data_IF_858206813918
#
_entry.id   IF_858206813918
#
_cell.length_a   1.000
_cell.length_b   1.000
_cell.length_c   1.000
_cell.angle_alpha   90.00
_cell.angle_beta   90.00
_cell.angle_gamma   90.00
#
_symmetry.space_group_name_H-M   'P 1'
#
loop_
_entity.id
_entity.type
_entity.pdbx_description
1 polymer ?
#
# COMPACT_ATOMS: atom_id res chain seq x y z
N UNK A 1 -73.48 32.58 39.52
CA UNK A 1 -72.27 32.53 39.18
C UNK A 1 -71.66 31.08 38.92
N UNK A 2 -71.22 31.71 37.41
CA UNK A 2 -70.53 30.43 36.44
C UNK A 2 -69.35 30.31 36.47
N UNK A 3 -68.36 29.34 37.34
CA UNK A 3 -66.69 29.04 36.96
C UNK A 3 -66.68 28.60 35.27
N UNK A 4 -65.98 29.37 34.59
CA UNK A 4 -65.55 28.67 33.32
C UNK A 4 -63.78 27.85 33.74
N UNK A 5 -63.94 26.70 33.59
CA UNK A 5 -62.35 26.37 33.46
C UNK A 5 -62.15 26.45 32.19
N UNK A 6 -60.82 27.17 31.93
CA UNK A 6 -59.92 27.33 31.05
C UNK A 6 -58.91 26.05 30.78
N UNK A 7 -59.18 24.92 30.16
CA UNK A 7 -58.01 23.75 29.52
C UNK A 7 -56.72 24.00 28.80
N UNK A 8 -56.09 24.24 29.61
CA UNK A 8 -54.51 24.26 28.45
C UNK A 8 -54.01 23.26 28.39
N UNK A 9 -53.75 22.97 27.03
CA UNK A 9 -53.38 21.70 25.76
C UNK A 9 -51.87 21.82 26.25
N UNK A 10 -51.45 21.44 27.01
CA UNK A 10 -49.39 21.36 26.72
C UNK A 10 -48.99 20.38 25.36
N UNK A 11 -48.54 21.07 24.50
CA UNK A 11 -47.92 20.60 23.21
C UNK A 11 -46.63 20.29 23.73
N UNK A 12 -46.52 18.70 23.64
CA UNK A 12 -45.09 18.03 24.20
C UNK A 12 -44.36 18.35 22.61
N UNK A 13 -43.37 19.13 22.31
CA UNK A 13 -42.82 19.00 21.15
C UNK A 13 -41.50 17.65 21.82
N UNK A 14 -41.52 16.60 20.90
CA UNK A 14 -40.66 15.40 20.70
C UNK A 14 -39.68 16.03 19.95
N UNK A 15 -38.32 16.40 20.38
CA UNK A 15 -37.34 16.63 19.65
C UNK A 15 -36.84 15.88 19.26
N UNK A 16 -36.48 14.88 18.11
CA UNK A 16 -35.93 13.50 17.28
C UNK A 16 -34.84 14.20 17.59
N UNK A 17 -33.83 13.15 18.69
CA UNK A 17 -32.46 13.31 18.53
C UNK A 17 -31.87 12.45 17.21
N UNK A 18 -31.58 12.99 16.33
CA UNK A 18 -30.82 12.71 14.83
C UNK A 18 -29.41 12.33 15.85
N UNK A 19 -28.89 11.07 16.11
CA UNK A 19 -27.86 10.18 16.38
C UNK A 19 -27.53 10.44 14.99
N UNK A 20 -26.63 11.18 14.25
CA UNK A 20 -25.49 10.96 13.88
C UNK A 20 -24.43 9.92 14.10
N UNK A 21 -24.71 9.12 13.81
CA UNK A 21 -23.80 7.97 13.98
C UNK A 21 -22.61 8.30 13.14
N UNK A 22 -21.46 8.72 13.52
CA UNK A 22 -20.15 9.33 12.89
C UNK A 22 -19.97 7.69 13.46
N UNK A 23 -19.79 6.55 11.66
CA UNK A 23 -19.17 5.87 11.73
C UNK A 23 -17.47 6.02 11.74
N UNK A 24 -17.21 5.92 13.19
CA UNK A 24 -15.62 5.80 13.56
C UNK A 24 -14.90 4.43 13.07
N UNK A 25 -14.14 5.30 12.35
CA UNK A 25 -13.10 4.01 11.16
C UNK A 25 -13.07 2.99 11.79
N UNK A 26 -13.39 1.28 11.63
CA UNK A 26 -13.08 0.57 11.45
C UNK A 26 -11.74 0.20 12.25
N UNK A 27 -11.42 -0.16 13.85
CA UNK A 27 -10.52 -0.38 13.87
C UNK A 27 -9.77 -2.05 13.65
N UNK A 28 -8.50 -1.92 12.57
CA UNK A 28 -7.65 -3.14 12.21
C UNK A 28 -8.06 -4.07 12.62
N UNK A 29 -8.18 -5.29 11.98
CA UNK A 29 -8.34 -6.30 12.81
C UNK A 29 -7.28 -7.40 12.32
N UNK A 30 -6.50 -8.04 13.02
CA UNK A 30 -4.97 -8.79 12.86
C UNK A 30 -5.33 -10.05 12.62
N UNK A 31 -5.45 -11.03 11.39
CA UNK A 31 -5.63 -12.07 11.17
C UNK A 31 -4.38 -12.63 10.80
N UNK A 32 -4.41 -13.68 10.26
CA UNK A 32 -3.27 -14.88 9.69
C UNK A 32 -3.85 -16.08 8.62
N UNK A 33 -3.33 -16.13 7.43
CA UNK A 33 -3.45 -17.02 6.94
C UNK A 33 -2.26 -18.73 6.81
N UNK A 34 -2.10 -19.69 6.52
CA UNK A 34 -1.67 -20.25 6.65
C UNK A 34 -0.83 -20.60 4.76
N UNK A 35 0.18 -20.59 4.15
CA UNK A 35 0.65 -20.99 3.19
C UNK A 35 1.91 -21.94 2.85
N UNK A 36 1.55 -23.32 3.15
CA UNK A 36 2.44 -24.42 3.41
C UNK A 36 3.26 -24.03 4.36
N UNK A 37 4.89 -24.12 4.52
CA UNK A 37 5.67 -23.69 5.43
C UNK A 37 5.47 -22.41 5.94
N UNK A 38 4.83 -20.76 5.32
CA UNK A 38 4.81 -19.89 5.89
C UNK A 38 3.59 -19.74 6.72
N UNK A 39 3.35 -18.73 7.79
CA UNK A 39 2.17 -18.12 8.02
C UNK A 39 2.19 -16.73 7.76
N UNK A 40 1.49 -16.35 7.08
CA UNK A 40 1.36 -14.68 6.73
C UNK A 40 0.16 -13.98 7.80
N UNK A 41 0.68 -13.16 8.52
CA UNK A 41 -0.50 -11.72 8.81
C UNK A 41 -0.50 -11.06 8.65
N UNK A 42 -1.74 -10.61 8.24
CA UNK A 42 -2.05 -9.18 8.00
C UNK A 42 -3.42 -8.74 8.52
N UNK A 43 -3.47 -7.09 8.27
CA UNK A 43 -4.63 -6.28 8.97
C UNK A 43 -5.53 -6.20 8.15
N UNK A 44 -6.38 -6.25 8.50
CA UNK A 44 -7.81 -5.93 7.86
C UNK A 44 -8.65 -5.05 7.89
N UNK A 45 -8.98 -4.40 7.28
CA UNK A 45 -9.90 -3.11 7.75
C UNK A 45 -10.85 -2.22 6.68
N UNK A 46 -11.87 -2.10 7.05
CA UNK A 46 -13.07 -1.49 6.06
C UNK A 46 -14.20 -2.97 5.45
N UNK A 47 -14.92 -2.37 4.81
CA UNK A 47 -16.19 -3.03 3.86
C UNK A 47 -15.70 -2.63 2.73
N UNK A 48 -16.25 -3.64 1.66
CA UNK A 48 -16.37 -3.30 0.08
C UNK A 48 -15.29 -4.19 -0.43
N UNK A 49 -14.52 -3.63 -2.08
CA UNK A 49 -13.83 -4.15 -2.55
C UNK A 49 -12.58 -4.50 -2.10
N UNK A 50 -11.66 -5.81 -2.64
CA UNK A 50 -10.37 -5.41 -1.63
C UNK A 50 -9.22 -4.97 -2.42
N UNK A 51 -8.45 -3.95 -1.49
CA UNK A 51 -6.99 -3.53 -1.82
C UNK A 51 -6.39 -4.19 -0.89
N UNK A 52 -5.09 -5.10 -1.71
CA UNK A 52 -4.19 -5.79 -0.77
C UNK A 52 -3.02 -4.28 -1.30
N UNK A 53 -2.64 -4.09 -0.10
CA UNK A 53 -1.52 -3.16 -0.03
C UNK A 53 0.08 -3.75 0.51
N UNK A 54 1.16 -3.83 -0.18
CA UNK A 54 2.33 -4.48 -0.48
C UNK A 54 3.25 -3.29 -0.24
N UNK A 55 3.83 -3.68 1.06
CA UNK A 55 5.31 -2.42 1.58
C UNK A 55 6.28 -2.89 0.69
N UNK A 56 7.47 -1.30 0.78
CA UNK A 56 8.52 -1.65 0.21
C UNK A 56 9.84 -2.57 1.09
N UNK A 57 10.75 -2.44 0.13
CA UNK A 57 11.86 -3.03 0.79
C UNK A 57 11.95 -3.15 2.20
N UNK A 58 12.07 -4.61 2.85
CA UNK A 58 12.36 -4.09 4.33
C UNK A 58 11.56 -4.02 5.87
N UNK A 59 10.19 -3.09 5.11
CA UNK A 59 9.41 -2.56 5.88
C UNK A 59 8.19 -2.77 6.09
N UNK A 60 7.37 -3.12 7.01
CA UNK A 60 6.17 -3.57 7.66
C UNK A 60 5.28 -2.63 6.96
N UNK A 61 3.79 -3.18 7.18
CA UNK A 61 2.92 -2.26 6.82
C UNK A 61 2.10 -1.53 7.76
N UNK A 62 2.80 -1.37 9.17
CA UNK A 62 1.95 0.15 9.82
C UNK A 62 2.02 1.40 9.54
N UNK A 63 3.22 1.79 8.61
CA UNK A 63 3.24 3.18 7.85
C UNK A 63 1.90 3.31 7.19
N UNK A 64 1.22 2.25 6.63
CA UNK A 64 -0.10 2.47 5.90
C UNK A 64 -1.24 2.53 6.98
N UNK A 65 -1.38 2.45 7.24
CA UNK A 65 -2.53 3.09 8.66
C UNK A 65 -3.34 4.10 8.05
N UNK A 66 -2.63 5.61 8.40
CA UNK A 66 -3.48 6.67 7.02
C UNK A 66 -4.13 6.63 6.52
N UNK A 67 -3.25 6.02 5.29
CA UNK A 67 -3.74 5.48 3.80
C UNK A 67 -4.88 4.56 3.77
N UNK A 68 -4.52 3.26 4.61
CA UNK A 68 -5.56 2.28 4.56
C UNK A 68 -7.31 2.74 5.39
N UNK A 69 -6.72 3.89 6.56
CA UNK A 69 -8.18 4.37 6.61
C UNK A 69 -9.47 5.06 5.83
N UNK A 70 -8.07 5.80 4.94
CA UNK A 70 -8.81 6.52 4.15
C UNK A 70 -9.63 6.22 3.06
N UNK A 71 -8.89 5.03 2.45
CA UNK A 71 -9.39 3.35 1.33
C UNK A 71 -10.58 3.30 2.09
N UNK A 72 -10.27 2.50 3.53
CA UNK A 72 -11.97 2.39 4.57
C UNK A 72 -13.10 3.54 4.28
N UNK A 73 -12.77 4.37 4.26
CA UNK A 73 -13.97 5.51 4.73
C UNK A 73 -14.68 5.76 3.09
N UNK A 74 -13.50 5.45 1.68
CA UNK A 74 -13.70 5.36 0.43
C UNK A 74 -14.70 4.18 0.01
N UNK A 75 -14.80 3.12 1.28
CA UNK A 75 -16.03 1.97 0.65
C UNK A 75 -14.60 0.77 0.57
N UNK A 76 -13.43 0.73 0.57
CA UNK A 76 -12.87 -0.14 0.34
C UNK A 76 -12.47 -1.30 1.63
N UNK A 77 -12.11 -2.67 1.64
CA UNK A 77 -11.95 -3.18 2.38
C UNK A 77 -10.04 -3.96 2.08
N UNK A 78 -9.22 -3.00 3.19
CA UNK A 78 -8.00 -3.22 3.17
C UNK A 78 -7.25 -4.33 3.65
N UNK A 79 -6.47 -4.47 2.96
CA UNK A 79 -5.43 -5.78 3.35
C UNK A 79 -4.54 -5.29 3.63
N UNK A 80 -3.29 -5.54 4.62
CA UNK A 80 -1.99 -5.07 4.57
C UNK A 80 -1.30 -6.23 5.28
N UNK A 81 -0.95 -7.01 4.48
CA UNK A 81 -0.16 -8.83 4.75
C UNK A 81 1.11 -7.84 4.84
N UNK A 82 1.54 -8.52 5.91
CA UNK A 82 3.22 -8.18 6.64
C UNK A 82 4.02 -9.81 6.15
N UNK A 83 5.40 -8.93 5.39
CA UNK A 83 6.04 -9.63 4.85
C UNK A 83 6.74 -11.05 5.71
N UNK A 84 6.91 -12.04 5.26
CA UNK A 84 7.66 -13.21 6.16
C UNK A 84 9.00 -12.48 7.06
N UNK A 85 8.98 -12.98 8.30
CA UNK A 85 10.11 -12.13 9.43
C UNK A 85 9.55 -10.59 9.78
N UNK A 86 8.72 -10.09 9.39
CA UNK A 86 7.57 -9.12 10.34
C UNK A 86 6.76 -9.63 11.05
N UNK A 87 6.66 -8.33 11.75
CA UNK A 87 5.04 -8.97 13.28
C UNK A 87 4.84 -10.81 13.51
N UNK A 88 3.56 -11.05 13.19
CA UNK A 88 3.09 -12.24 13.52
C UNK A 88 3.74 -13.41 12.16
N UNK A 89 4.09 -12.64 10.81
CA UNK A 89 4.52 -13.93 9.45
C UNK A 89 5.64 -14.37 9.73
N UNK A 90 5.98 -15.80 9.72
CA UNK A 90 7.01 -16.39 9.68
C UNK A 90 7.25 -17.31 8.50
N UNK A 91 7.94 -17.98 8.07
CA UNK A 91 8.33 -18.93 6.90
C UNK A 91 9.92 -19.65 6.93
N UNK A 92 9.76 -19.42 5.51
CA UNK A 92 11.37 -19.28 5.21
C UNK A 92 11.57 -18.46 4.53
N UNK A 93 13.21 -18.20 4.74
CA UNK A 93 13.73 -16.86 4.36
C UNK A 93 14.63 -16.85 3.04
N UNK A 94 15.20 -18.45 2.52
CA UNK A 94 16.31 -18.53 1.96
C UNK A 94 15.85 -19.47 0.83
N UNK A 95 16.36 -18.93 -0.61
CA UNK A 95 15.84 -19.77 -1.20
C UNK A 95 14.72 -19.57 -1.96
N UNK A 96 13.74 -18.22 -1.93
CA UNK A 96 12.07 -17.86 -1.94
C UNK A 96 12.63 -17.23 -3.39
N UNK A 97 11.57 -16.94 -3.88
CA UNK A 97 11.31 -15.97 -5.13
C UNK A 97 10.98 -15.13 -4.83
N UNK A 98 9.99 -14.13 -6.08
CA UNK A 98 8.92 -13.45 -5.95
C UNK A 98 7.54 -14.13 -6.08
N UNK A 99 7.65 -15.66 -6.76
CA UNK A 99 6.79 -16.12 -7.22
C UNK A 99 6.17 -17.06 -5.33
N UNK A 100 7.19 -17.48 -4.42
CA UNK A 100 6.66 -17.58 -3.73
C UNK A 100 6.27 -16.17 -2.49
N UNK A 101 6.43 -15.23 -2.16
CA UNK A 101 6.26 -13.75 -1.58
C UNK A 101 4.77 -13.82 -2.93
N UNK A 102 4.22 -13.77 -3.84
CA UNK A 102 2.86 -13.90 -4.00
C UNK A 102 2.36 -14.85 -4.02
N UNK A 103 2.98 -16.08 -3.63
CA UNK A 103 1.84 -17.54 -3.03
C UNK A 103 1.33 -16.79 -2.18
N UNK A 104 2.16 -16.48 -1.31
CA UNK A 104 1.82 -15.65 0.60
C UNK A 104 0.57 -14.42 0.34
N UNK A 105 0.98 -14.22 -0.31
CA UNK A 105 -0.36 -12.52 -0.56
C UNK A 105 -1.72 -13.31 -1.58
N UNK A 106 -1.33 -14.06 -2.29
CA UNK A 106 -2.57 -14.76 -3.47
C UNK A 106 -3.17 -15.53 -2.13
N UNK A 107 -2.40 -16.11 -0.63
CA UNK A 107 -3.51 -16.35 -0.10
C UNK A 107 -4.36 -16.21 1.10
N UNK A 108 -3.62 -14.58 0.99
CA UNK A 108 -4.45 -13.57 2.11
C UNK A 108 -5.53 -13.43 0.89
N UNK A 109 -5.79 -12.93 -0.22
CA UNK A 109 -6.86 -12.83 -0.96
C UNK A 109 -7.59 -14.18 -1.13
N UNK A 110 -7.61 -14.97 -1.06
CA UNK A 110 -8.10 -16.06 -1.45
C UNK A 110 -9.04 -16.01 0.30
N UNK A 111 -8.18 -15.99 1.19
CA UNK A 111 -8.56 -16.00 2.35
C UNK A 111 -9.91 -14.80 2.93
N UNK A 112 -10.03 -13.85 2.01
CA UNK A 112 -11.08 -12.70 2.22
C UNK A 112 -12.22 -13.15 0.97
N UNK A 113 -11.93 -13.59 -0.04
CA UNK A 113 -12.71 -14.57 -0.68
C UNK A 113 -13.03 -13.94 -2.45
N UNK A 114 -12.32 -12.94 -2.64
CA UNK A 114 -12.62 -11.67 -3.79
C UNK A 114 -11.57 -11.08 -4.82
N UNK A 115 -11.58 -10.77 -5.46
CA UNK A 115 -10.54 -10.47 -6.54
C UNK A 115 -10.07 -8.63 -5.60
N UNK A 116 -8.52 -8.36 -5.94
CA UNK A 116 -8.28 -8.07 -5.03
C UNK A 116 -7.53 -6.69 -6.29
N UNK A 117 -7.73 -4.93 -6.05
CA UNK A 117 -6.54 -4.30 -6.64
C UNK A 117 -4.99 -4.48 -5.83
N UNK A 118 -4.01 -4.69 -6.52
CA UNK A 118 -3.45 -5.41 -6.17
C UNK A 118 -1.97 -3.64 -6.01
N UNK A 119 -2.31 -3.38 -4.62
CA UNK A 119 -1.11 -1.94 -4.84
C UNK A 119 0.22 -2.10 -3.38
N UNK A 120 1.15 -1.93 -4.68
CA UNK A 120 2.36 -2.25 -4.11
C UNK A 120 3.60 -1.01 -3.85
N UNK A 121 4.00 -0.89 -2.56
CA UNK A 121 5.10 0.38 -2.77
C UNK A 121 6.15 0.21 -3.00
N UNK A 122 6.72 1.28 -3.87
CA UNK A 122 8.46 0.43 -4.26
C UNK A 122 8.59 -0.98 -4.61
N UNK A 123 9.00 -1.34 -3.59
CA UNK A 123 9.50 -3.28 -4.16
C UNK A 123 8.10 -3.59 -4.14
N UNK A 124 7.75 -3.23 -3.30
CA UNK A 124 6.25 -4.16 -3.32
C UNK A 124 5.57 -4.36 -5.08
N UNK A 125 5.59 -3.05 -5.64
CA UNK A 125 5.24 -3.10 -7.30
C UNK A 125 5.35 -4.56 -7.60
N UNK A 126 6.80 -4.99 -7.13
CA UNK A 126 7.02 -6.05 -8.26
C UNK A 126 6.31 -7.57 -7.41
N UNK A 127 6.31 -7.44 -6.40
CA UNK A 127 5.46 -8.76 -6.12
C UNK A 127 3.78 -8.22 -6.26
N UNK A 128 3.21 -7.02 -6.68
CA UNK A 128 2.01 -7.04 -6.87
C UNK A 128 1.85 -7.44 -8.33
N UNK A 129 2.64 -6.94 -9.53
CA UNK A 129 2.53 -7.80 -10.61
C UNK A 129 2.90 -8.92 -10.93
N UNK A 130 3.81 -9.85 -9.98
CA UNK A 130 3.97 -11.43 -9.73
C UNK A 130 2.52 -11.78 -9.78
N UNK A 131 2.07 -11.40 -8.44
CA UNK A 131 0.33 -12.01 -8.29
C UNK A 131 -0.70 -11.69 -9.28
N UNK A 132 -0.56 -10.55 -10.16
CA UNK A 132 -1.05 -10.22 -11.26
C UNK A 132 -0.92 -11.06 -12.42
N UNK A 133 0.79 -11.65 -12.13
CA UNK A 133 0.75 -12.74 -13.81
C UNK A 133 1.21 -14.21 -13.14
N UNK A 134 0.73 -14.34 -11.76
CA UNK A 134 0.59 -15.98 -11.53
C UNK A 134 -0.60 -16.27 -11.42
N UNK A 135 -1.44 -15.28 -10.47
CA UNK A 135 -2.61 -15.57 -10.06
C UNK A 135 -3.76 -14.41 -11.12
N UNK A 136 -3.55 -14.36 -12.18
CA UNK A 136 -4.79 -13.20 -12.67
C UNK A 136 -6.31 -13.48 -12.34
N UNK A 137 -6.89 -14.18 -11.67
CA UNK A 137 -8.29 -14.37 -11.00
C UNK A 137 -8.34 -13.98 -9.84
N UNK A 138 -7.20 -13.27 -8.95
CA UNK A 138 -7.15 -12.50 -8.02
C UNK A 138 -7.04 -11.48 -8.18
N UNK A 139 -6.76 -10.84 -9.56
CA UNK A 139 -6.23 -9.56 -9.86
C UNK A 139 -7.49 -8.30 -10.27
N UNK A 140 -7.81 -7.39 -9.75
CA UNK A 140 -8.73 -6.77 -10.72
C UNK A 140 -8.26 -5.21 -11.07
N UNK A 141 -6.72 -5.45 -10.72
CA UNK A 141 -5.61 -4.29 -11.75
C UNK A 141 -4.43 -3.63 -10.34
N UNK A 142 -3.47 -3.75 -10.82
CA UNK A 142 -2.35 -3.23 -9.97
C UNK A 142 -2.29 -1.94 -10.31
N UNK A 143 -1.93 -1.11 -8.75
CA UNK A 143 -0.98 0.14 -8.74
C UNK A 143 0.28 0.16 -7.97
N UNK A 144 0.88 0.86 -8.84
CA UNK A 144 2.97 1.05 -8.84
C UNK A 144 2.86 2.24 -7.57
N UNK A 145 2.77 2.04 -6.58
CA UNK A 145 3.19 3.50 -6.10
C UNK A 145 4.39 3.76 -5.75
N UNK A 146 4.84 4.56 -6.43
CA UNK A 146 6.15 4.97 -6.25
C UNK A 146 7.13 3.90 -6.94
N UNK A 147 6.81 2.89 -8.17
CA UNK A 147 7.45 2.70 -8.54
C UNK A 147 8.71 3.43 -9.54
N UNK A 148 10.05 2.64 -8.78
CA UNK A 148 11.12 3.61 -10.01
C UNK A 148 11.31 3.14 -11.07
N UNK A 149 11.95 3.79 -11.96
CA UNK A 149 11.55 3.86 -13.32
C UNK A 149 12.78 2.29 -13.86
N UNK A 150 12.92 2.44 -15.10
CA UNK A 150 14.12 0.99 -15.46
C UNK A 150 15.58 1.26 -14.79
N UNK A 151 15.87 2.26 -14.56
CA UNK A 151 16.99 2.83 -13.95
C UNK A 151 17.14 3.98 -13.19
N UNK A 152 18.37 4.03 -12.14
CA UNK A 152 18.40 5.42 -11.62
C UNK A 152 19.72 5.40 -11.11
N UNK A 153 19.77 6.80 -10.28
CA UNK A 153 21.34 6.95 -9.93
C UNK A 153 22.05 5.92 -9.11
N UNK A 154 22.89 5.88 -9.44
CA UNK A 154 23.54 4.46 -8.31
C UNK A 154 23.58 4.96 -6.72
N UNK A 155 23.76 6.33 -6.60
CA UNK A 155 24.05 6.81 -5.17
C UNK A 155 22.80 6.63 -4.37
N UNK A 156 21.53 6.44 -5.27
CA UNK A 156 20.05 6.13 -4.54
C UNK A 156 19.72 4.56 -3.97
N UNK A 157 20.64 3.88 -4.42
CA UNK A 157 20.70 2.15 -4.22
C UNK A 157 22.02 2.18 -3.12
N UNK A 158 22.60 3.13 -3.07
CA UNK A 158 23.88 3.16 -1.98
C UNK A 158 22.92 3.95 -0.23
N UNK A 159 22.44 4.86 -0.77
CA UNK A 159 21.39 5.55 0.13
C UNK A 159 20.45 4.66 1.20
N UNK A 160 19.72 3.71 0.19
CA UNK A 160 18.82 2.50 0.86
C UNK A 160 19.73 1.40 1.28
N UNK A 161 20.97 1.36 0.92
CA UNK A 161 21.73 0.03 1.37
C UNK A 161 22.31 0.92 3.26
N UNK A 162 22.79 1.77 3.01
CA UNK A 162 23.00 2.83 4.21
C UNK A 162 22.25 2.81 5.22
N UNK A 163 20.92 3.38 4.63
CA UNK A 163 19.55 3.52 6.03
C UNK A 163 19.54 1.70 6.85
N UNK A 164 19.70 1.21 5.82
CA UNK A 164 19.56 -0.48 6.13
C UNK A 164 20.15 -1.12 7.07
N UNK A 165 21.61 -0.19 6.76
CA UNK A 165 23.05 -0.61 7.85
C UNK A 165 22.29 -0.62 9.14
N UNK A 166 22.32 -1.39 10.24
CA UNK A 166 22.70 -1.23 11.92
C UNK A 166 23.58 -0.30 12.19
N UNK A 167 25.02 -0.53 11.46
CA UNK A 167 26.30 0.17 11.65
C UNK A 167 26.20 1.78 11.42
N UNK A 168 25.41 1.90 10.60
CA UNK A 168 25.17 3.59 9.99
C UNK A 168 24.78 4.75 11.30
N UNK A 169 25.72 5.63 11.42
CA UNK A 169 24.81 6.83 12.53
C UNK A 169 23.11 7.14 12.09
N UNK A 170 22.81 7.61 13.04
CA UNK A 170 21.54 8.13 12.90
C UNK A 170 21.49 9.39 11.71
N UNK A 171 22.44 10.25 11.67
CA UNK A 171 22.42 11.34 10.77
C UNK A 171 22.68 10.81 9.38
N UNK A 172 23.56 9.86 9.30
CA UNK A 172 23.70 9.15 8.24
C UNK A 172 22.41 8.38 7.36
N UNK A 173 21.91 7.87 8.01
CA UNK A 173 20.61 7.37 7.95
C UNK A 173 19.76 8.42 7.70
N UNK A 174 19.45 9.12 8.30
CA UNK A 174 18.68 10.52 8.07
C UNK A 174 19.02 11.60 6.44
N UNK A 175 20.04 11.63 6.40
CA UNK A 175 20.53 12.12 5.22
C UNK A 175 20.22 11.12 3.61
N UNK A 176 20.49 9.86 4.03
CA UNK A 176 19.93 8.55 2.87
C UNK A 176 18.78 9.07 3.07
N UNK A 177 17.74 9.04 3.81
CA UNK A 177 16.15 9.34 3.91
C UNK A 177 15.91 10.33 2.98
N UNK A 178 16.81 11.18 3.17
CA UNK A 178 16.33 12.54 2.69
C UNK A 178 16.69 12.49 1.29
N UNK A 179 17.63 12.34 0.92
CA UNK A 179 18.19 11.96 -0.79
C UNK A 179 17.68 11.17 -1.50
N UNK A 180 16.44 9.95 -1.05
CA UNK A 180 16.06 8.94 -1.44
C UNK A 180 14.81 9.21 -1.07
N UNK A 181 13.97 9.20 -0.13
CA UNK A 181 12.34 9.02 0.03
C UNK A 181 11.78 10.15 0.03
N UNK A 182 12.44 11.65 0.60
CA UNK A 182 11.64 12.58 1.25
C UNK A 182 11.45 13.65 0.92
N UNK A 183 10.16 14.38 0.14
CA UNK A 183 10.88 15.89 -0.40
C UNK A 183 11.70 16.81 0.52
N UNK A 184 11.74 17.54 0.27
CA UNK A 184 12.44 19.31 0.86
C UNK A 184 11.02 19.78 2.36
N UNK A 185 11.58 19.59 3.49
CA UNK A 185 10.28 20.22 4.23
C UNK A 185 9.67 18.64 4.66
N UNK A 186 9.33 17.32 4.26
CA UNK A 186 9.26 16.63 4.98
C UNK A 186 9.86 16.24 6.12
N UNK A 187 9.26 15.63 7.03
CA UNK A 187 9.86 15.09 8.49
C UNK A 187 10.35 13.19 7.71
N UNK A 188 11.53 12.69 7.82
CA UNK A 188 12.11 11.60 7.48
C UNK A 188 12.15 11.17 8.70
N UNK A 189 12.22 11.34 9.70
CA UNK A 189 12.34 11.06 11.25
C UNK A 189 11.52 9.60 11.77
N UNK A 190 10.40 9.83 11.50
CA UNK A 190 9.72 8.00 11.80
C UNK A 190 10.30 7.10 10.93
N UNK A 191 10.97 7.46 9.74
CA UNK A 191 11.38 6.13 8.66
C UNK A 191 12.77 5.71 9.72
N UNK A 192 13.52 6.46 10.58
CA UNK A 192 14.48 5.74 11.39
C UNK A 192 14.35 4.33 11.53
N UNK A 193 13.08 4.04 11.67
CA UNK A 193 12.75 2.72 12.65
C UNK A 193 11.90 2.29 11.70
N UNK A 194 11.76 0.58 11.53
CA UNK A 194 10.90 -0.03 10.77
C UNK A 194 11.68 -0.42 9.91
N UNK A 195 13.01 -0.75 9.79
CA UNK A 195 13.52 -1.46 8.80
C UNK A 195 14.33 -2.87 9.71
N UNK A 196 14.01 -3.87 8.36
CA UNK A 196 14.19 -5.07 8.80
C UNK A 196 15.04 -5.57 8.05
N UNK A 197 16.07 -5.90 8.14
CA UNK A 197 17.24 -6.41 7.81
C UNK A 197 17.38 -7.67 7.09
N UNK A 198 17.30 -8.61 7.75
CA UNK A 198 16.89 -9.96 7.42
C UNK A 198 15.73 -9.93 6.26
N UNK A 199 14.43 -9.44 6.31
CA UNK A 199 13.98 -9.25 5.42
C UNK A 199 14.37 -8.59 3.85
N UNK A 200 14.70 -7.84 4.11
CA UNK A 200 15.82 -6.78 3.30
C UNK A 200 16.97 -7.88 2.08
N UNK A 201 17.29 -8.82 3.07
CA UNK A 201 18.18 -9.38 2.43
C UNK A 201 17.79 -10.73 1.58
N UNK A 202 16.03 -11.47 2.61
CA UNK A 202 15.25 -12.21 1.76
C UNK A 202 15.21 -11.46 0.33
N UNK A 203 14.31 -10.61 0.34
CA UNK A 203 13.94 -9.64 -0.89
C UNK A 203 14.85 -9.61 -1.87
N UNK A 204 15.80 -8.86 -1.60
CA UNK A 204 17.13 -9.11 -2.08
C UNK A 204 17.58 -10.20 -2.97
N UNK A 205 17.92 -11.06 -2.37
CA UNK A 205 17.90 -12.67 -2.85
C UNK A 205 16.57 -13.01 -4.21
N UNK A 206 15.75 -13.33 -3.36
CA UNK A 206 14.79 -13.24 -4.19
C UNK A 206 14.43 -12.89 -5.68
N UNK A 207 15.02 -11.24 -6.06
CA UNK A 207 14.69 -10.60 -7.24
C UNK A 207 16.06 -11.43 -8.28
N UNK A 208 17.12 -11.86 -7.47
CA UNK A 208 17.97 -12.80 -8.26
C UNK A 208 17.72 -14.14 -8.59
N UNK A 209 16.50 -14.90 -8.41
CA UNK A 209 16.08 -15.59 -8.03
C UNK A 209 14.48 -15.86 -9.04
N UNK A 210 14.34 -14.27 -9.74
CA UNK A 210 13.30 -14.40 -10.23
C UNK A 210 13.11 -13.87 -11.99
N UNK A 211 13.05 -14.16 -12.48
CA UNK A 211 13.46 -13.46 -14.06
C UNK A 211 12.62 -12.26 -14.43
N UNK A 212 12.96 -11.12 -14.77
CA UNK A 212 11.74 -9.85 -14.64
C UNK A 212 10.69 -10.49 -15.71
N UNK A 213 10.93 -10.69 -16.77
CA UNK A 213 9.60 -11.58 -17.84
C UNK A 213 8.55 -11.76 -16.97
N UNK A 214 8.61 -12.20 -16.11
CA UNK A 214 7.78 -13.18 -15.06
C UNK A 214 6.79 -12.32 -14.67
N UNK A 215 7.37 -11.08 -14.11
CA UNK A 215 6.56 -10.29 -13.40
C UNK A 215 5.92 -8.99 -14.21
N UNK A 216 7.18 -8.61 -15.26
CA UNK A 216 7.32 -7.25 -15.38
C UNK A 216 5.92 -6.66 -16.14
N UNK A 217 5.08 -7.64 -16.67
CA UNK A 217 4.11 -6.96 -17.61
C UNK A 217 2.91 -7.01 -16.71
N UNK A 218 3.17 -7.57 -15.64
CA UNK A 218 2.07 -7.28 -14.26
C UNK A 218 0.29 -8.17 -14.93
N UNK A 219 0.57 -9.16 -15.28
CA UNK A 219 -0.45 -9.96 -16.15
C UNK A 219 -0.94 -8.87 -17.50
N UNK A 220 -2.18 -9.08 -17.66
CA UNK A 220 -3.32 -7.95 -18.54
C UNK A 220 -3.98 -7.31 -18.13
N UNK A 221 -4.16 -7.10 -16.66
CA UNK A 221 -5.10 -6.14 -16.11
C UNK A 221 -4.64 -4.57 -16.44
N UNK A 222 -5.51 -4.09 -15.68
CA UNK A 222 -5.30 -2.37 -15.88
C UNK A 222 -4.26 -1.97 -14.50
N UNK A 223 -3.52 -0.85 -15.07
CA UNK A 223 -2.69 -0.49 -14.06
C UNK A 223 -2.35 1.01 -13.68
N UNK A 224 -2.20 1.27 -12.25
CA UNK A 224 -2.21 2.62 -12.36
C UNK A 224 -0.78 3.06 -11.79
N UNK A 225 0.27 3.61 -12.61
CA UNK A 225 1.47 4.24 -12.21
C UNK A 225 1.16 5.47 -11.48
N UNK A 226 1.55 5.59 -10.11
CA UNK A 226 1.34 6.18 -9.50
C UNK A 226 2.42 6.99 -8.61
N UNK A 227 2.69 8.40 -8.66
CA UNK A 227 3.89 8.50 -9.18
C UNK A 227 4.16 10.14 -7.61
N UNK A 228 5.72 10.18 -7.18
CA UNK A 228 5.66 10.96 -6.75
C UNK A 228 6.74 12.08 -7.95
N UNK A 229 5.72 13.64 -7.47
CA UNK A 229 6.76 14.37 -8.39
C UNK A 229 7.98 14.97 -8.31
N UNK A 230 8.71 14.56 -6.89
CA UNK A 230 9.93 14.80 -6.73
C UNK A 230 10.75 13.30 -6.41
N UNK A 231 9.70 11.94 -6.85
CA UNK A 231 10.62 11.27 -6.67
C UNK A 231 11.68 10.82 -7.77
N UNK A 232 13.07 10.78 -6.68
CA UNK A 232 14.55 10.83 -7.32
C UNK A 232 14.57 9.55 -8.36
N UNK A 233 13.53 8.23 -7.73
CA UNK A 233 13.92 7.20 -8.43
C UNK A 233 13.06 6.98 -9.79
N UNK A 234 12.32 8.13 -10.36
CA UNK A 234 11.02 8.41 -11.23
C UNK A 234 11.80 9.49 -11.54
N UNK A 235 12.60 10.04 -12.25
CA UNK A 235 12.51 11.21 -12.82
C UNK A 235 11.56 11.54 -13.79
N UNK A 236 11.42 12.68 -14.01
CA UNK A 236 10.55 13.29 -15.28
C UNK A 236 10.85 12.84 -17.07
N UNK A 237 11.49 12.15 -17.05
CA UNK A 237 12.08 12.15 -18.13
C UNK A 237 11.45 10.56 -18.51
N UNK A 238 11.28 9.38 -17.63
CA UNK A 238 11.17 8.19 -17.57
C UNK A 238 9.49 8.37 -16.67
N UNK A 239 8.61 8.97 -17.07
CA UNK A 239 7.44 9.42 -16.43
C UNK A 239 6.58 7.78 -16.77
N UNK A 240 6.70 8.25 -18.65
CA UNK A 240 5.68 7.46 -19.61
C UNK A 240 6.20 6.45 -19.52
N UNK A 241 7.33 5.43 -19.21
CA UNK A 241 8.34 4.39 -19.76
C UNK A 241 6.95 3.43 -19.53
N UNK A 242 6.15 2.96 -18.80
CA UNK A 242 5.13 1.85 -18.54
C UNK A 242 4.12 2.54 -19.63
N UNK A 243 3.77 3.45 -19.35
CA UNK A 243 2.44 3.83 -20.76
C UNK A 243 3.13 3.59 -21.96
N UNK A 244 4.31 3.97 -22.58
CA UNK A 244 4.65 3.89 -23.57
C UNK A 244 4.65 2.34 -24.35
N UNK A 245 5.26 1.21 -23.12
CA UNK A 245 5.85 -0.25 -22.95
C UNK A 245 4.58 -0.84 -23.39
N UNK A 246 3.42 -0.87 -22.22
CA UNK A 246 1.89 -1.38 -21.93
C UNK A 246 0.72 -0.86 -22.42
N UNK A 247 0.72 0.86 -23.02
CA UNK A 247 -0.18 1.42 -23.98
C UNK A 247 -1.42 1.81 -23.63
N UNK A 248 -2.96 1.67 -23.34
CA UNK A 248 -4.09 1.90 -22.74
C UNK A 248 -4.41 1.86 -21.84
N UNK A 249 -3.64 0.54 -21.07
CA UNK A 249 -4.25 -0.14 -19.97
C UNK A 249 -3.28 0.63 -18.81
N UNK A 250 -2.70 1.18 -19.04
CA UNK A 250 -1.59 1.75 -17.84
C UNK A 250 -2.28 3.47 -17.99
N UNK A 251 -2.77 3.85 -16.92
CA UNK A 251 -2.75 5.07 -16.59
C UNK A 251 -1.82 5.60 -15.36
N UNK A 252 -1.07 6.42 -16.15
CA UNK A 252 -0.30 7.28 -15.10
C UNK A 252 -0.78 8.56 -14.66
N UNK A 253 -0.50 9.10 -13.37
CA UNK A 253 -0.75 9.97 -12.21
C UNK A 253 -0.10 10.47 -10.87
N UNK A 254 0.62 12.15 -11.12
CA UNK A 254 2.03 12.11 -10.68
C UNK A 254 1.10 12.89 -8.88
N UNK A 255 1.52 12.67 -8.24
CA UNK A 255 1.03 13.25 -6.76
C UNK A 255 2.09 14.43 -6.75
N UNK A 256 2.18 15.79 -6.43
CA UNK A 256 3.18 16.77 -6.66
C UNK A 256 3.69 17.12 -5.02
N UNK A 257 4.50 17.70 -4.96
CA UNK A 257 5.44 17.46 -3.25
C UNK A 257 5.01 16.40 -2.62
N UNK A 258 5.74 15.55 -3.46
CA UNK A 258 5.62 13.75 -2.82
C UNK A 258 7.02 12.90 -3.57
N UNK A 259 7.83 12.27 -2.56
CA UNK A 259 8.73 11.56 -3.10
C UNK A 259 8.43 10.19 -3.45
N UNK A 260 9.54 9.45 -3.04
CA UNK A 260 9.42 7.98 -2.83
C UNK A 260 8.98 7.63 -1.72
N UNK A 261 8.87 8.28 -0.28
CA UNK A 261 7.83 7.60 0.77
C UNK A 261 6.46 8.48 0.57
N UNK A 262 5.43 8.08 -0.67
CA UNK A 262 4.70 9.17 -1.06
C UNK A 262 3.02 8.57 -0.33
N UNK A 263 3.63 7.28 0.08
CA UNK A 263 2.22 7.10 0.99
C UNK A 263 2.48 7.16 2.23
N UNK A 264 3.36 7.60 2.95
CA UNK A 264 3.63 8.05 4.11
C UNK A 264 3.80 10.24 3.83
N UNK A 265 4.04 10.17 3.23
CA UNK A 265 3.99 11.97 2.51
C UNK A 265 2.79 12.00 2.63
N UNK A 266 2.01 11.98 1.09
CA UNK A 266 0.79 11.90 1.03
C UNK A 266 -0.22 11.05 1.25
N UNK A 267 -0.31 10.44 2.23
CA UNK A 267 -1.30 9.05 2.11
C UNK A 267 -3.07 9.42 1.83
N UNK A 268 -3.52 10.19 2.03
CA UNK A 268 -4.81 11.09 1.92
C UNK A 268 -5.20 10.84 0.00
N UNK A 269 -4.28 11.64 -0.16
CA UNK A 269 -4.03 11.79 -1.77
C UNK A 269 -3.95 10.60 -2.62
N UNK A 270 -2.94 9.88 -2.02
CA UNK A 270 -2.74 8.50 -2.57
C UNK A 270 -3.69 7.83 -2.02
N UNK A 271 -4.38 7.60 -1.39
CA UNK A 271 -5.70 6.97 -1.06
C UNK A 271 -6.78 7.23 -1.92
N UNK A 272 -6.73 8.37 -2.37
CA UNK A 272 -7.88 9.30 -3.21
C UNK A 272 -8.03 8.78 -4.54
N UNK A 273 -6.23 8.78 -4.73
CA UNK A 273 -5.90 8.21 -6.62
C UNK A 273 -6.09 6.87 -6.12
N UNK A 274 -6.11 6.28 -6.24
CA UNK A 274 -5.99 4.71 -5.98
C UNK A 274 -7.74 4.56 -6.11
N UNK A 275 -8.35 4.98 -5.12
CA UNK A 275 -10.05 4.75 -5.35
C UNK A 275 -10.40 5.64 -6.56
N UNK A 276 -10.20 6.59 -6.60
CA UNK A 276 -10.67 7.09 -8.03
C UNK A 276 -10.77 6.76 -9.40
N UNK A 277 -9.30 5.58 -8.93
CA UNK A 277 -8.93 4.73 -10.37
C UNK A 277 -9.87 3.55 -10.38
N UNK A 278 -9.85 2.94 -9.32
CA UNK A 278 -10.42 2.06 -8.80
C UNK A 278 -11.71 1.74 -9.36
N UNK A 279 -12.77 2.88 -8.71
CA UNK A 279 -13.89 2.77 -9.30
C UNK A 279 -14.41 3.30 -10.91
N UNK A 280 -13.14 3.41 -11.77
CA UNK A 280 -13.52 3.63 -12.86
C UNK A 280 -13.44 2.18 -13.73
N UNK A 281 -12.91 0.64 -12.89
CA UNK A 281 -12.47 -0.31 -13.41
C UNK A 281 -14.09 -0.88 -14.05
N UNK A 282 -14.17 -1.72 -14.68
CA UNK A 282 -15.43 -2.73 -14.63
C UNK A 282 -15.14 -3.61 -13.03
N UNK A 283 -16.52 -4.13 -12.65
CA UNK A 283 -16.87 -4.71 -11.47
C UNK A 283 -16.72 -5.84 -11.59
#
# INVERSE_FOLDING_TARGET
MKNTFRNAAMAVAAVALCCMNTAGAEEPSLKSVQNGAATISYYAQGKGPLVLFIASTGRGTEEFGPLAERLAERGYRVLRPEPRGIGKSQGPMEGVSFHDFAKDFAAVIKNEGDKAILAGHAYGNWIARTIASDFPDLARGVVLVAAGGKSWPKELSEAITMINDPSSTQEQRLAGLKLAFFTEGSDPTPWLEGWHQPVTKSQRAARKLTNREDWWAGGTVPMLDLQGGADPFRAAASRNELKDEFGDRVTVKVIDHASHALPAEKPVETADAIADWADKLAK
#
